data_IF_438048765061
#
_entry.id   IF_438048765061
#
_cell.length_a   1.000
_cell.length_b   1.000
_cell.length_c   1.000
_cell.angle_alpha   90.00
_cell.angle_beta   90.00
_cell.angle_gamma   90.00
#
_symmetry.space_group_name_H-M   'P 1'
#
loop_
_entity.id
_entity.type
_entity.pdbx_description
1 polymer ?
#
# COMPACT_ATOMS: atom_id res chain seq x y z
N UNK A 1 70.85 16.14 -32.07
CA UNK A 1 70.07 16.32 -32.97
C UNK A 1 69.52 16.42 -34.14
N UNK A 2 68.37 15.81 -34.72
CA UNK A 2 67.15 15.75 -35.58
C UNK A 2 66.45 14.64 -35.50
N UNK A 3 65.40 15.25 -35.19
CA UNK A 3 64.01 14.47 -35.71
C UNK A 3 63.78 14.29 -36.60
N UNK A 4 62.98 12.76 -36.92
CA UNK A 4 62.38 13.19 -38.43
C UNK A 4 61.18 11.85 -38.23
N UNK A 5 59.93 12.63 -38.42
CA UNK A 5 58.45 11.75 -38.26
C UNK A 5 58.24 10.85 -39.75
N UNK A 6 58.28 9.52 -39.59
CA UNK A 6 57.38 9.26 -40.87
C UNK A 6 55.90 8.31 -40.53
N UNK A 7 54.93 9.25 -40.85
CA UNK A 7 53.62 8.40 -41.38
C UNK A 7 53.61 8.00 -42.52
N UNK A 8 53.18 7.12 -42.97
CA UNK A 8 52.73 6.52 -44.36
C UNK A 8 51.57 5.34 -44.12
N UNK A 9 50.78 5.28 -44.69
CA UNK A 9 49.95 4.27 -44.46
C UNK A 9 49.92 3.26 -45.02
N UNK A 10 48.66 1.99 -44.25
CA UNK A 10 47.95 1.17 -45.15
C UNK A 10 48.37 0.49 -46.29
N UNK A 11 48.30 -0.74 -46.32
CA UNK A 11 48.45 -2.26 -47.02
C UNK A 11 47.94 -3.33 -46.03
N UNK A 12 46.18 -3.56 -46.85
CA UNK A 12 45.72 -4.48 -46.27
C UNK A 12 46.89 -5.84 -46.95
N UNK A 13 47.22 -6.74 -45.90
CA UNK A 13 46.99 -8.39 -46.82
C UNK A 13 46.77 -9.80 -45.82
N UNK A 14 45.62 -10.05 -45.75
CA UNK A 14 45.32 -11.33 -45.75
C UNK A 14 46.22 -12.26 -45.12
N UNK A 15 45.93 -12.65 -43.30
CA UNK A 15 46.41 -13.58 -42.53
C UNK A 15 45.24 -14.43 -41.62
N UNK A 16 44.96 -15.53 -42.35
CA UNK A 16 44.53 -16.50 -41.87
C UNK A 16 43.10 -16.28 -40.37
N UNK A 17 42.48 -16.39 -40.33
CA UNK A 17 41.46 -16.44 -39.37
C UNK A 17 41.85 -17.87 -38.66
N UNK A 18 42.26 -17.58 -36.92
CA UNK A 18 42.71 -18.18 -36.07
C UNK A 18 41.40 -17.34 -35.24
N UNK A 19 39.96 -18.23 -35.70
CA UNK A 19 38.98 -17.66 -34.22
C UNK A 19 39.53 -18.39 -33.01
N UNK A 20 40.08 -17.57 -32.30
CA UNK A 20 40.38 -17.53 -30.86
C UNK A 20 38.54 -17.80 -30.30
N UNK A 21 38.03 -18.72 -30.19
CA UNK A 21 37.32 -19.33 -29.14
C UNK A 21 37.50 -18.66 -27.79
N UNK A 22 37.75 -17.08 -27.59
CA UNK A 22 37.08 -16.71 -26.36
C UNK A 22 36.35 -17.55 -25.96
N UNK A 23 36.20 -18.57 -24.88
CA UNK A 23 35.48 -18.99 -24.21
C UNK A 23 35.14 -17.75 -23.30
N UNK A 24 34.26 -16.97 -23.30
CA UNK A 24 33.85 -16.01 -22.56
C UNK A 24 33.34 -16.92 -21.28
N UNK A 25 34.14 -16.41 -20.29
CA UNK A 25 34.29 -17.08 -18.69
C UNK A 25 32.47 -15.91 -18.32
N UNK A 26 31.67 -16.70 -18.45
CA UNK A 26 29.89 -16.17 -17.82
C UNK A 26 30.12 -15.56 -16.88
N UNK A 27 30.39 -14.43 -16.57
CA UNK A 27 30.45 -13.41 -15.26
C UNK A 27 29.27 -13.62 -15.00
N UNK A 28 29.65 -14.37 -13.54
CA UNK A 28 27.94 -14.69 -12.72
C UNK A 28 27.71 -13.44 -12.83
N UNK A 29 26.36 -13.67 -12.85
CA UNK A 29 25.54 -12.59 -12.84
C UNK A 29 25.57 -12.48 -10.76
N UNK A 30 25.45 -11.27 -10.83
CA UNK A 30 25.61 -10.77 -9.52
C UNK A 30 24.30 -10.85 -8.97
N UNK A 31 24.51 -11.48 -7.61
CA UNK A 31 22.95 -11.64 -7.09
C UNK A 31 22.69 -10.50 -6.92
N UNK A 32 21.51 -9.95 -7.22
CA UNK A 32 21.31 -8.59 -6.69
C UNK A 32 20.46 -7.98 -5.55
N UNK A 33 20.40 -8.64 -4.87
CA UNK A 33 20.50 -8.40 -3.21
C UNK A 33 21.68 -8.64 -2.84
N UNK A 34 22.91 -9.25 -3.46
CA UNK A 34 24.16 -9.33 -2.35
C UNK A 34 25.11 -8.75 -3.44
N UNK A 35 25.23 -7.96 -4.18
CA UNK A 35 25.87 -7.25 -5.38
C UNK A 35 27.79 -7.40 -5.09
N UNK A 36 28.15 -7.33 -3.77
CA UNK A 36 29.04 -6.55 -3.00
C UNK A 36 29.68 -8.61 -2.81
N UNK A 37 28.44 -10.02 -2.30
CA UNK A 37 29.17 -10.87 -2.03
C UNK A 37 30.04 -11.69 -3.20
N UNK A 38 31.19 -12.39 -3.31
CA UNK A 38 31.46 -13.39 -4.34
C UNK A 38 31.57 -14.84 -3.58
N UNK A 39 31.36 -14.93 -2.31
CA UNK A 39 31.03 -16.47 -1.78
C UNK A 39 30.23 -17.21 -2.26
N UNK A 40 29.89 -18.34 -2.01
CA UNK A 40 29.08 -19.59 -2.30
C UNK A 40 27.84 -19.18 -1.05
N UNK A 41 26.57 -18.70 -1.59
CA UNK A 41 25.43 -18.55 -0.55
C UNK A 41 25.31 -19.95 -0.27
N UNK A 42 24.66 -19.80 0.74
CA UNK A 42 24.06 -20.96 1.34
C UNK A 42 23.09 -20.53 1.29
N UNK A 43 21.97 -22.05 1.13
CA UNK A 43 20.63 -22.00 0.17
C UNK A 43 20.01 -22.87 1.33
N UNK A 44 18.68 -22.60 1.49
CA UNK A 44 17.67 -23.74 2.69
C UNK A 44 16.36 -22.90 2.86
N UNK A 45 15.50 -23.35 3.48
CA UNK A 45 14.20 -23.09 3.66
C UNK A 45 14.13 -21.64 4.65
N UNK A 46 13.01 -20.60 4.50
CA UNK A 46 12.71 -19.79 5.59
C UNK A 46 12.30 -20.41 6.50
N UNK A 47 12.88 -19.99 7.69
CA UNK A 47 12.73 -20.51 9.24
C UNK A 47 12.49 -19.46 10.12
N UNK A 48 11.97 -19.75 11.62
CA UNK A 48 11.36 -19.25 12.46
C UNK A 48 12.80 -18.76 13.21
N UNK A 49 13.78 -18.83 12.96
CA UNK A 49 15.11 -18.05 13.47
C UNK A 49 15.77 -17.51 12.59
N UNK A 50 15.46 -17.07 11.48
CA UNK A 50 16.15 -16.17 10.82
C UNK A 50 16.17 -14.69 11.53
N UNK A 51 17.26 -14.03 11.20
CA UNK A 51 17.37 -12.29 11.60
C UNK A 51 16.22 -11.25 11.49
N UNK A 52 15.54 -11.36 10.36
CA UNK A 52 14.89 -10.93 10.12
C UNK A 52 13.65 -11.59 9.59
N UNK A 53 12.48 -11.41 10.15
CA UNK A 53 11.17 -11.86 9.38
C UNK A 53 10.44 -11.50 8.97
N UNK A 54 10.48 -9.75 8.56
CA UNK A 54 9.70 -9.01 7.93
C UNK A 54 9.75 -7.84 8.76
N UNK A 55 9.00 -6.59 8.11
CA UNK A 55 9.04 -5.21 8.36
C UNK A 55 7.36 -4.61 8.64
N UNK A 56 7.25 -4.34 9.87
CA UNK A 56 5.74 -3.77 10.01
C UNK A 56 5.71 -2.22 10.18
N UNK A 57 7.36 -1.76 9.96
CA UNK A 57 7.66 0.10 9.58
C UNK A 57 7.31 0.37 11.25
N UNK A 58 6.74 0.18 12.24
CA UNK A 58 6.15 0.34 13.57
C UNK A 58 7.77 0.79 14.52
N UNK A 59 8.93 0.70 13.89
CA UNK A 59 10.38 1.19 14.49
C UNK A 59 10.24 2.75 13.68
N UNK A 60 10.50 3.31 13.14
CA UNK A 60 10.69 4.37 12.46
C UNK A 60 9.96 5.35 12.93
N UNK A 61 10.18 6.83 12.19
CA UNK A 61 9.39 7.96 12.82
C UNK A 61 8.72 8.36 11.72
N UNK A 62 7.81 9.50 11.89
CA UNK A 62 7.02 9.59 10.87
C UNK A 62 8.06 10.74 9.71
N UNK A 63 7.88 10.57 7.98
CA UNK A 63 8.48 11.04 7.35
C UNK A 63 9.66 10.83 7.15
N UNK A 64 10.57 9.41 7.94
CA UNK A 64 11.53 9.02 7.73
C UNK A 64 11.33 8.46 6.55
N UNK A 65 12.50 8.78 5.63
CA UNK A 65 13.61 7.95 4.73
C UNK A 65 14.00 6.94 5.02
N UNK A 66 13.40 5.73 4.51
CA UNK A 66 13.88 4.95 4.48
C UNK A 66 15.54 4.12 3.61
N UNK A 67 15.10 4.34 2.59
CA UNK A 67 15.84 3.76 1.83
C UNK A 67 15.35 4.82 -0.05
N UNK A 68 16.13 5.06 -0.95
CA UNK A 68 16.05 5.23 -2.23
C UNK A 68 16.87 4.58 -2.81
N UNK A 69 16.59 4.35 -4.10
CA UNK A 69 17.29 3.41 -4.94
C UNK A 69 18.64 4.27 -5.36
N UNK A 70 18.52 5.52 -5.36
CA UNK A 70 19.55 6.58 -6.21
C UNK A 70 20.70 6.88 -4.97
N UNK A 71 19.86 6.82 -3.45
CA UNK A 71 20.60 6.88 -2.56
C UNK A 71 20.75 5.96 -1.27
N UNK A 72 21.14 5.24 -1.82
CA UNK A 72 21.58 3.93 -0.93
C UNK A 72 22.03 3.82 0.77
N UNK A 73 21.45 4.52 2.01
CA UNK A 73 21.59 3.76 3.05
C UNK A 73 21.85 2.76 3.51
N UNK A 74 23.04 2.29 3.91
CA UNK A 74 23.35 0.30 4.56
C UNK A 74 21.77 0.38 5.11
N UNK A 75 21.06 -0.55 5.32
CA UNK A 75 20.30 -1.08 5.86
C UNK A 75 20.31 -2.61 5.77
N UNK A 76 20.37 -3.19 7.14
CA UNK A 76 20.64 -4.86 7.21
C UNK A 76 19.88 -6.11 6.69
N UNK A 77 18.46 -5.21 6.81
CA UNK A 77 17.19 -6.73 6.15
C UNK A 77 16.47 -5.99 4.57
N UNK A 78 16.86 -5.08 3.84
CA UNK A 78 16.26 -5.29 2.62
C UNK A 78 16.97 -4.07 2.00
N UNK A 79 16.94 -3.83 0.43
CA UNK A 79 17.16 -2.95 -0.94
C UNK A 79 16.22 -2.65 -1.22
N UNK A 80 16.13 -1.66 -1.39
CA UNK A 80 15.15 -0.27 -2.83
C UNK A 80 16.33 -0.17 -3.78
N UNK A 81 15.60 -1.51 -4.87
CA UNK A 81 16.22 -0.82 -6.22
C UNK A 81 15.85 -0.44 -7.05
N UNK A 82 14.54 -0.02 -6.74
CA UNK A 82 13.71 1.45 -7.84
C UNK A 82 12.74 1.95 -6.59
N UNK A 83 12.59 3.54 -6.83
CA UNK A 83 12.36 4.47 -6.19
C UNK A 83 12.46 4.88 -4.52
N UNK A 84 11.33 5.17 -4.31
CA UNK A 84 12.52 5.33 -2.33
C UNK A 84 10.69 4.88 -1.69
N UNK A 85 11.36 4.69 -0.40
CA UNK A 85 10.76 3.91 0.93
C UNK A 85 11.00 4.51 2.03
N UNK A 86 9.86 5.30 2.14
CA UNK A 86 9.45 6.36 3.14
C UNK A 86 8.91 5.40 4.34
N UNK A 87 8.70 6.02 5.92
CA UNK A 87 7.83 5.67 6.71
C UNK A 87 6.77 6.26 6.78
N UNK A 88 5.60 6.40 6.80
CA UNK A 88 4.60 7.63 7.22
C UNK A 88 3.51 7.04 8.14
N UNK A 89 2.94 8.07 9.15
CA UNK A 89 2.25 7.60 9.41
C UNK A 89 0.57 8.31 9.38
N UNK A 90 -0.12 7.76 9.48
CA UNK A 90 -1.72 7.76 9.08
C UNK A 90 -2.43 7.66 10.50
N UNK A 91 -3.23 9.04 11.24
CA UNK A 91 -3.55 8.34 12.80
C UNK A 91 -2.50 8.20 13.73
N UNK A 92 -3.09 6.35 14.21
CA UNK A 92 -2.01 6.23 14.56
C UNK A 92 -1.69 4.94 13.90
N UNK A 93 -1.37 5.12 13.29
CA UNK A 93 -0.96 3.82 12.05
C UNK A 93 0.58 4.24 12.19
N UNK A 94 1.88 3.56 11.55
CA UNK A 94 3.15 3.47 11.24
C UNK A 94 2.94 2.37 9.98
N UNK A 95 3.57 3.23 9.27
CA UNK A 95 3.17 2.47 7.60
C UNK A 95 4.55 2.53 6.41
N UNK A 96 4.62 1.77 5.76
CA UNK A 96 5.91 2.04 4.39
C UNK A 96 4.91 2.45 3.48
N UNK A 97 5.60 3.38 3.07
CA UNK A 97 5.11 4.35 1.64
C UNK A 97 6.04 4.40 1.08
N UNK A 98 5.37 4.73 -0.34
CA UNK A 98 6.02 4.90 -1.65
C UNK A 98 5.26 5.83 -2.43
N UNK A 99 5.51 6.49 -3.21
CA UNK A 99 4.67 7.59 -3.83
C UNK A 99 5.51 7.44 -5.42
N UNK A 100 6.25 6.40 -5.57
CA UNK A 100 7.21 6.50 -7.21
C UNK A 100 6.51 5.77 -8.17
N UNK A 101 6.51 6.07 -9.36
CA UNK A 101 5.74 5.28 -10.30
C UNK A 101 6.16 4.08 -10.64
N UNK A 102 7.53 3.49 -10.30
CA UNK A 102 7.67 1.70 -10.17
C UNK A 102 8.41 1.77 -8.69
N UNK A 103 8.47 0.93 -8.35
CA UNK A 103 9.09 0.58 -6.92
C UNK A 103 9.56 -0.63 -6.58
N UNK A 104 10.03 -0.59 -6.23
CA UNK A 104 10.98 -2.17 -5.96
C UNK A 104 11.88 -2.32 -4.87
N UNK A 105 12.00 -3.39 -3.82
CA UNK A 105 12.69 -3.39 -2.47
C UNK A 105 12.63 -4.54 -2.59
N UNK A 106 13.85 -5.47 -2.22
CA UNK A 106 14.21 -6.80 -1.55
C UNK A 106 14.92 -6.98 -0.88
N UNK A 107 14.42 -8.29 -0.24
CA UNK A 107 14.86 -8.82 1.31
C UNK A 107 15.83 -8.88 0.99
N UNK A 108 17.53 -8.69 2.17
CA UNK A 108 18.71 -9.22 2.72
C UNK A 108 18.51 -10.23 3.08
N UNK A 109 18.14 -11.34 2.57
CA UNK A 109 18.47 -12.78 3.15
C UNK A 109 19.54 -13.18 4.56
N UNK A 110 19.29 -13.48 5.65
CA UNK A 110 20.48 -13.58 6.70
C UNK A 110 19.93 -14.68 7.37
N UNK A 111 20.63 -15.81 7.66
CA UNK A 111 20.27 -16.93 8.53
C UNK A 111 20.55 -16.28 10.08
N UNK A 112 20.15 -17.64 11.08
CA UNK A 112 19.90 -16.77 12.25
C UNK A 112 21.37 -16.08 12.99
N UNK A 113 22.68 -16.74 12.27
CA UNK A 113 23.71 -16.40 12.57
C UNK A 113 24.61 -14.80 11.83
N UNK A 114 23.37 -14.63 10.83
CA UNK A 114 23.62 -13.02 9.94
C UNK A 114 24.38 -13.55 9.06
N UNK A 115 24.66 -14.54 8.22
CA UNK A 115 25.05 -15.05 7.19
C UNK A 115 24.16 -15.14 5.82
N UNK A 116 24.73 -14.45 4.92
CA UNK A 116 23.76 -14.44 3.94
C UNK A 116 23.31 -15.86 3.23
N UNK A 117 22.09 -15.84 3.09
CA UNK A 117 21.50 -16.91 2.60
C UNK A 117 19.84 -16.73 1.32
N UNK A 118 19.99 -17.64 0.31
CA UNK A 118 19.02 -17.74 -0.52
C UNK A 118 17.91 -18.53 0.08
N UNK A 119 16.62 -18.31 0.04
CA UNK A 119 15.74 -18.73 0.43
C UNK A 119 15.12 -20.06 -0.71
N UNK A 120 14.45 -21.32 -0.50
CA UNK A 120 14.41 -22.22 -1.25
C UNK A 120 12.90 -22.40 -1.58
N UNK A 121 12.11 -22.79 -0.02
CA UNK A 121 10.68 -22.31 0.03
C UNK A 121 10.63 -21.34 0.84
N UNK A 122 9.49 -20.40 0.48
CA UNK A 122 9.13 -19.59 1.05
C UNK A 122 8.05 -18.77 0.92
N UNK A 123 7.08 -18.01 1.62
CA UNK A 123 6.13 -17.04 1.57
C UNK A 123 6.85 -15.79 1.55
N UNK A 124 6.26 -14.85 0.90
CA UNK A 124 6.22 -13.91 0.69
C UNK A 124 5.06 -13.02 0.75
N UNK A 125 4.79 -12.37 2.46
CA UNK A 125 3.46 -11.95 2.39
C UNK A 125 3.45 -10.50 2.87
N UNK A 126 2.72 -9.68 1.88
CA UNK A 126 2.57 -8.14 2.59
C UNK A 126 1.11 -7.40 2.52
N UNK A 127 0.83 -6.29 2.92
CA UNK A 127 -0.68 -5.77 2.56
C UNK A 127 0.37 -4.52 1.90
N UNK A 128 -0.73 -3.97 1.18
CA UNK A 128 -0.91 -2.88 0.65
C UNK A 128 -2.05 -2.18 0.19
N UNK A 129 -2.06 -0.66 0.63
CA UNK A 129 -3.20 0.12 0.61
C UNK A 129 -3.16 0.94 -0.83
N UNK A 130 -3.65 0.83 -1.75
CA UNK A 130 -3.62 1.53 -3.15
C UNK A 130 -4.64 3.22 -3.15
N UNK A 131 -3.42 3.78 -2.71
CA UNK A 131 -3.99 5.75 -2.27
C UNK A 131 -4.08 5.80 -3.51
N UNK A 132 -3.47 5.54 -4.72
CA UNK A 132 -4.32 6.29 -5.97
C UNK A 132 -3.34 5.81 -6.81
N UNK A 133 -4.13 5.43 -8.51
CA UNK A 133 -3.22 5.39 -9.37
C UNK A 133 -3.10 6.62 -10.11
N UNK A 134 -1.68 6.68 -10.60
CA UNK A 134 -0.75 7.66 -11.00
C UNK A 134 -1.26 7.91 -12.85
N UNK A 135 -2.18 8.40 -12.93
CA UNK A 135 -2.96 8.44 -14.61
C UNK A 135 -2.00 9.69 -15.14
N UNK A 136 -0.66 9.59 -15.56
CA UNK A 136 -0.31 10.68 -16.54
C UNK A 136 -0.14 10.13 -17.97
N UNK A 137 -1.43 9.44 -18.20
CA UNK A 137 -1.77 9.05 -19.81
C UNK A 137 -2.02 7.57 -19.12
N UNK A 138 -2.86 6.46 -20.32
CA UNK A 138 -3.07 5.17 -20.40
C UNK A 138 -2.00 4.57 -19.53
N UNK A 139 -2.42 4.33 -18.02
CA UNK A 139 -1.73 2.76 -17.45
C UNK A 139 -1.88 2.16 -17.85
N UNK A 140 -0.57 1.07 -18.05
CA UNK A 140 -0.53 0.32 -18.19
C UNK A 140 -1.16 -1.09 -18.08
N UNK A 141 -1.75 -1.54 -18.75
CA UNK A 141 -2.56 -3.12 -18.53
C UNK A 141 -1.90 -4.04 -17.23
N UNK A 142 -0.40 -4.05 -17.08
CA UNK A 142 0.27 -5.26 -16.51
C UNK A 142 0.67 -4.38 -14.96
N UNK A 143 0.05 -2.82 -14.65
CA UNK A 143 0.30 -2.27 -14.04
C UNK A 143 -0.05 -2.63 -12.59
N UNK A 144 0.34 -2.37 -11.06
CA UNK A 144 -0.32 -3.30 -10.22
C UNK A 144 0.36 -3.53 -8.87
N UNK A 145 0.13 -4.33 -8.05
CA UNK A 145 0.79 -4.99 -6.97
C UNK A 145 1.62 -6.20 -7.04
N UNK A 146 2.73 -6.47 -7.13
CA UNK A 146 3.54 -7.28 -7.55
C UNK A 146 4.64 -7.95 -6.55
N UNK A 147 3.71 -9.19 -6.01
CA UNK A 147 5.03 -9.92 -5.09
C UNK A 147 6.12 -11.05 -5.82
N UNK A 148 7.89 -10.70 -5.32
CA UNK A 148 8.67 -11.65 -5.74
C UNK A 148 9.15 -12.55 -5.12
N UNK A 149 9.20 -13.88 -5.43
CA UNK A 149 9.97 -14.91 -5.01
C UNK A 149 11.29 -15.91 -5.53
N UNK A 150 11.90 -16.26 -5.19
CA UNK A 150 13.11 -16.54 -5.74
C UNK A 150 13.58 -15.58 -6.81
N UNK A 151 14.02 -14.43 -6.27
CA UNK A 151 14.42 -13.23 -6.54
C UNK A 151 15.69 -13.25 -6.48
N UNK A 152 16.71 -13.48 -7.63
CA UNK A 152 18.50 -14.03 -7.43
C UNK A 152 18.75 -12.30 -8.44
N UNK A 153 18.02 -12.10 -9.54
CA UNK A 153 18.36 -10.91 -10.31
C UNK A 153 17.37 -9.98 -10.81
N UNK A 154 17.07 -8.92 -11.21
CA UNK A 154 16.20 -8.00 -11.66
C UNK A 154 15.71 -8.66 -13.30
N UNK A 155 16.30 -9.92 -13.03
CA UNK A 155 16.43 -10.63 -14.97
C UNK A 155 16.22 -12.15 -14.69
N UNK A 156 16.06 -12.52 -13.13
CA UNK A 156 15.60 -14.00 -12.88
C UNK A 156 14.80 -14.20 -11.35
N UNK A 157 13.65 -14.22 -12.00
CA UNK A 157 12.94 -13.98 -10.24
C UNK A 157 11.19 -14.93 -11.10
N UNK A 158 10.88 -15.26 -9.86
CA UNK A 158 9.22 -15.50 -9.96
C UNK A 158 8.46 -14.20 -9.13
N UNK A 159 7.18 -14.06 -10.24
CA UNK A 159 6.53 -13.00 -9.79
C UNK A 159 4.87 -13.60 -9.55
N UNK A 160 4.35 -13.05 -8.71
CA UNK A 160 2.96 -13.26 -8.70
C UNK A 160 2.38 -11.73 -8.74
N UNK A 161 1.50 -11.38 -9.45
CA UNK A 161 0.79 -10.23 -9.68
C UNK A 161 -0.69 -10.02 -9.31
N UNK A 162 -1.12 -8.52 -8.62
CA UNK A 162 -2.34 -8.61 -9.24
C UNK A 162 -2.42 -7.38 -10.06
N UNK A 163 -2.95 -7.33 -11.19
CA UNK A 163 -3.07 -6.28 -12.08
C UNK A 163 -3.98 -4.86 -12.29
N UNK A 164 -3.93 -4.05 -13.06
CA UNK A 164 -4.72 -2.90 -12.56
C UNK A 164 -6.15 -3.57 -14.15
N UNK A 165 -5.42 -3.89 -14.62
CA UNK A 165 -6.42 -4.55 -15.54
C UNK A 165 -7.57 -5.92 -15.35
N UNK A 166 -7.01 -5.85 -14.22
CA UNK A 166 -8.26 -7.09 -13.20
C UNK A 166 -7.74 -8.86 -13.69
N UNK A 167 -6.47 -8.99 -14.25
CA UNK A 167 -5.69 -10.13 -14.65
C UNK A 167 -5.06 -10.48 -13.63
N UNK A 168 -4.77 -11.31 -13.18
CA UNK A 168 -4.04 -12.22 -12.09
C UNK A 168 -3.00 -13.38 -12.63
N UNK A 169 -1.84 -12.99 -12.56
CA UNK A 169 -0.37 -13.81 -13.12
C UNK A 169 0.01 -14.42 -12.04
N UNK A 170 0.76 -15.55 -12.32
CA UNK A 170 2.16 -16.12 -12.19
C UNK A 170 2.86 -16.30 -12.88
N UNK A 171 4.32 -15.53 -13.21
CA UNK A 171 5.23 -15.77 -14.29
C UNK A 171 6.37 -16.08 -13.75
N UNK A 172 7.70 -16.54 -14.46
CA UNK A 172 8.95 -16.67 -14.47
C UNK A 172 9.39 -15.35 -15.20
N UNK A 173 10.25 -14.62 -14.54
CA UNK A 173 11.78 -13.95 -15.34
C UNK A 173 12.62 -14.92 -15.21
N UNK A 174 13.22 -15.10 -16.48
CA UNK A 174 14.40 -16.12 -16.84
C UNK A 174 15.68 -15.22 -17.79
N UNK A 175 16.89 -15.45 -17.58
CA UNK A 175 17.38 -14.28 -18.39
C UNK A 175 17.16 -13.09 -19.21
N UNK A 176 16.07 -11.92 -18.32
CA UNK A 176 15.34 -11.02 -18.76
C UNK A 176 14.40 -11.59 -19.73
N UNK A 177 13.86 -12.66 -19.90
CA UNK A 177 12.49 -12.32 -20.31
C UNK A 177 11.36 -13.52 -19.59
N UNK A 178 10.40 -12.49 -19.33
CA UNK A 178 8.94 -13.03 -19.01
C UNK A 178 8.14 -14.19 -19.64
N UNK A 179 7.25 -15.49 -18.92
CA UNK A 179 6.88 -16.05 -19.18
C UNK A 179 5.77 -16.42 -18.19
N UNK A 180 4.79 -16.04 -18.75
CA UNK A 180 3.51 -16.60 -18.17
C UNK A 180 3.34 -17.67 -17.53
N UNK A 181 2.92 -18.35 -16.49
CA UNK A 181 3.13 -20.01 -15.88
C UNK A 181 1.41 -19.83 -15.82
N UNK A 182 0.69 -19.15 -14.93
CA UNK A 182 -0.79 -19.03 -15.13
C UNK A 182 -1.46 -17.96 -15.23
N UNK A 183 -2.60 -17.65 -15.34
CA UNK A 183 -3.03 -16.21 -15.43
C UNK A 183 -4.72 -16.72 -15.29
N UNK A 184 -5.21 -15.58 -14.26
CA UNK A 184 -6.96 -15.73 -14.09
C UNK A 184 -7.39 -14.76 -14.36
N UNK A 185 -8.61 -14.12 -14.31
CA UNK A 185 -9.13 -12.97 -13.74
C UNK A 185 -9.72 -12.85 -12.60
N UNK A 186 -9.21 -11.74 -11.91
CA UNK A 186 -9.74 -11.45 -10.45
C UNK A 186 -11.38 -11.08 -10.60
N UNK A 187 -11.92 -11.11 -9.73
CA UNK A 187 -13.42 -11.68 -9.70
C UNK A 187 -13.64 -10.87 -8.25
N UNK A 188 -15.08 -10.02 -8.10
CA UNK A 188 -15.03 -9.61 -6.82
C UNK A 188 -15.61 -10.82 -5.74
N UNK A 189 -14.67 -10.81 -4.96
CA UNK A 189 -15.09 -12.19 -3.65
C UNK A 189 -14.98 -11.62 -2.49
N UNK A 190 -13.72 -11.80 -1.43
CA UNK A 190 -14.23 -11.25 -0.32
C UNK A 190 -14.41 -9.78 -0.02
N UNK A 191 -13.95 -8.91 -1.14
CA UNK A 191 -14.18 -7.47 -1.20
C UNK A 191 -14.84 -7.14 -2.79
N UNK A 192 -15.05 -5.68 -3.38
CA UNK A 192 -14.83 -5.19 -4.12
C UNK A 192 -13.63 -4.79 -4.68
N UNK A 193 -12.74 -6.06 -5.39
CA UNK A 193 -11.29 -5.85 -6.28
C UNK A 193 -11.18 -5.00 -7.06
N UNK A 194 -12.67 -5.25 -8.42
CA UNK A 194 -12.91 -4.42 -9.12
C UNK A 194 -13.99 -3.33 -9.25
N UNK A 195 -13.07 -2.06 -9.58
CA UNK A 195 -14.68 -1.12 -9.47
C UNK A 195 -15.10 -0.83 -10.69
N UNK A 196 -16.09 -0.29 -11.15
CA UNK A 196 -17.20 -0.29 -12.36
C UNK A 196 -16.79 -0.62 -13.55
N UNK A 197 -15.20 -0.02 -13.87
CA UNK A 197 -14.65 0.04 -15.15
C UNK A 197 -14.30 -1.06 -14.95
N UNK A 198 -14.23 -2.61 -14.12
CA UNK A 198 -12.91 -3.82 -14.04
C UNK A 198 -11.98 -3.80 -13.87
N UNK A 199 -11.36 -2.64 -13.38
CA UNK A 199 -10.08 -1.98 -12.86
C UNK A 199 -9.69 -2.28 -11.89
N UNK A 200 -8.62 -2.80 -11.33
CA UNK A 200 -8.34 -3.17 -9.65
C UNK A 200 -8.33 -1.56 -8.70
N UNK A 201 -9.32 -1.67 -7.85
CA UNK A 201 -9.79 -0.46 -7.09
C UNK A 201 -8.48 -0.04 -6.34
N UNK A 202 -8.78 1.04 -6.44
CA UNK A 202 -7.92 2.03 -5.04
C UNK A 202 -8.65 2.17 -3.79
N UNK A 203 -7.82 2.66 -2.51
CA UNK A 203 -8.73 3.27 -1.95
C UNK A 203 -9.29 1.79 -0.87
N UNK A 204 -8.28 0.89 -0.89
CA UNK A 204 -8.55 -0.02 0.06
C UNK A 204 -6.82 -0.72 0.45
N UNK A 205 -6.90 -2.13 1.12
CA UNK A 205 -6.37 -2.56 1.23
C UNK A 205 -6.09 -4.07 0.65
N UNK A 206 -5.34 -4.65 0.74
CA UNK A 206 -5.14 -6.02 -0.03
C UNK A 206 -3.80 -6.74 0.15
N UNK A 207 -4.22 -8.07 0.88
CA UNK A 207 -3.06 -8.76 1.54
C UNK A 207 -2.75 -9.91 0.56
N UNK A 208 -1.53 -10.07 0.41
CA UNK A 208 -1.01 -10.74 -0.62
C UNK A 208 0.06 -11.73 -0.15
N UNK A 209 -0.08 -12.75 -0.82
CA UNK A 209 0.57 -13.92 -0.54
C UNK A 209 0.95 -14.97 -1.28
N UNK A 210 2.39 -15.25 -1.35
CA UNK A 210 2.78 -15.30 -2.53
C UNK A 210 4.28 -17.00 -2.22
N UNK A 211 3.24 -17.57 -2.30
CA UNK A 211 4.23 -19.17 -1.50
C UNK A 211 4.93 -19.75 -2.52
N UNK A 212 6.12 -19.72 -2.51
CA UNK A 212 6.91 -21.17 -3.43
C UNK A 212 7.10 -22.39 -2.68
N UNK A 213 6.68 -23.21 -2.66
CA UNK A 213 7.40 -24.49 -1.76
C UNK A 213 7.39 -25.57 -3.06
N UNK A 214 8.97 -26.39 -2.57
CA UNK A 214 9.19 -27.19 -3.74
C UNK A 214 9.49 -26.39 -5.06
N UNK A 215 8.75 -27.18 -5.81
CA UNK A 215 8.11 -26.73 -7.21
C UNK A 215 6.67 -26.10 -7.68
N UNK A 216 6.31 -26.05 -6.15
CA UNK A 216 4.43 -25.24 -6.29
C UNK A 216 4.68 -23.97 -5.77
N UNK A 217 3.94 -23.03 -7.21
CA UNK A 217 3.70 -21.41 -6.71
C UNK A 217 2.24 -21.56 -6.10
N UNK A 218 1.97 -20.61 -5.42
CA UNK A 218 0.33 -20.36 -5.16
C UNK A 218 0.30 -18.98 -4.83
N UNK A 219 -0.18 -18.25 -5.36
CA UNK A 219 -0.81 -16.73 -5.55
C UNK A 219 -2.26 -16.78 -4.88
N UNK A 220 -2.41 -16.39 -3.31
CA UNK A 220 -3.60 -15.66 -2.55
C UNK A 220 -3.43 -14.21 -2.20
N UNK A 221 -4.97 -13.99 -2.34
CA UNK A 221 -5.53 -12.29 -1.79
C UNK A 221 -6.31 -12.95 -1.08
N UNK A 222 -5.98 -12.07 0.25
CA UNK A 222 -6.97 -11.64 1.59
C UNK A 222 -7.11 -13.45 1.69
N UNK A 223 -6.44 -14.31 1.85
CA UNK A 223 -7.04 -15.28 2.51
C UNK A 223 -7.41 -16.25 1.50
N UNK A 224 -7.68 -16.13 0.20
CA UNK A 224 -8.05 -16.40 -0.57
C UNK A 224 -7.64 -17.22 -1.82
N UNK A 225 -6.60 -18.31 -2.31
CA UNK A 225 -6.26 -18.90 -3.15
C UNK A 225 -6.69 -18.81 -4.68
N UNK A 226 -5.89 -17.91 -5.30
CA UNK A 226 -6.24 -17.42 -6.95
C UNK A 226 -5.80 -18.38 -8.02
N UNK A 227 -4.78 -18.62 -8.20
CA UNK A 227 -3.85 -19.15 -8.90
C UNK A 227 -2.74 -20.18 -7.97
N UNK A 228 -3.04 -21.55 -8.36
CA UNK A 228 -1.52 -22.67 -8.27
C UNK A 228 -0.76 -23.13 -9.68
N UNK A 229 0.22 -22.92 -10.15
CA UNK A 229 1.15 -23.86 -10.51
C UNK A 229 2.60 -24.37 -10.43
N UNK A 230 3.11 -25.37 -11.13
CA UNK A 230 4.37 -25.76 -10.63
C UNK A 230 5.43 -25.74 -11.92
N UNK A 231 6.68 -25.39 -11.60
CA UNK A 231 7.71 -24.48 -11.92
C UNK A 231 9.16 -24.92 -11.56
N UNK A 232 10.22 -25.27 -12.03
CA UNK A 232 11.28 -25.62 -11.27
C UNK A 232 12.25 -24.90 -11.96
N UNK A 233 12.39 -23.73 -12.78
CA UNK A 233 13.78 -23.03 -13.48
C UNK A 233 13.95 -22.36 -12.63
N UNK A 234 13.58 -21.65 -11.37
CA UNK A 234 14.37 -20.71 -10.00
C UNK A 234 14.19 -21.52 -8.87
N UNK A 235 14.97 -21.94 -8.29
CA UNK A 235 15.00 -23.50 -7.18
C UNK A 235 15.31 -22.21 -5.82
N UNK A 236 15.65 -21.08 -5.55
CA UNK A 236 16.42 -20.45 -4.44
C UNK A 236 16.37 -19.02 -4.70
N UNK A 237 16.11 -18.18 -3.76
CA UNK A 237 16.49 -16.23 -4.15
C UNK A 237 15.92 -15.60 -2.91
N UNK A 238 15.68 -14.46 -3.23
CA UNK A 238 14.89 -14.08 -1.94
C UNK A 238 13.56 -13.29 -2.24
N UNK A 239 12.84 -12.40 -1.83
CA UNK A 239 11.34 -12.37 -1.79
C UNK A 239 11.68 -10.85 -1.71
N UNK A 240 10.69 -9.90 -2.38
CA UNK A 240 10.23 -8.44 -2.84
C UNK A 240 9.19 -8.18 -3.11
N UNK A 241 9.26 -6.81 -3.24
CA UNK A 241 7.53 -5.84 -3.77
C UNK A 241 8.18 -5.14 -4.70
N UNK A 242 7.15 -5.13 -5.66
CA UNK A 242 7.17 -4.41 -6.82
C UNK A 242 5.74 -3.77 -6.84
N UNK A 243 6.06 -2.53 -6.79
CA UNK A 243 4.50 -1.86 -7.37
C UNK A 243 4.40 -0.89 -9.00
N UNK A 244 3.70 -0.53 -9.26
CA UNK A 244 3.89 -0.11 -10.58
C UNK A 244 2.20 1.35 -10.94
N UNK A 245 2.62 1.94 -11.83
CA UNK A 245 2.04 3.15 -11.49
C UNK A 245 0.80 3.33 -10.22
N UNK A 246 1.67 3.30 -9.21
CA UNK A 246 0.30 3.74 -8.15
C UNK A 246 1.42 3.99 -7.31
N UNK A 247 0.29 4.80 -6.28
CA UNK A 247 0.82 5.49 -4.59
C UNK A 247 0.39 4.62 -3.67
N UNK A 248 1.17 3.80 -2.87
CA UNK A 248 0.69 2.43 -1.73
C UNK A 248 1.14 2.72 -0.27
N UNK A 249 0.76 2.71 0.97
CA UNK A 249 0.83 2.35 1.66
C UNK A 249 1.09 1.10 2.11
N UNK A 250 2.59 0.43 2.53
CA UNK A 250 3.07 -0.97 2.77
C UNK A 250 2.69 -1.36 3.79
N UNK A 251 2.67 -2.42 4.49
CA UNK A 251 2.53 -3.14 6.04
C UNK A 251 2.32 -4.02 6.20
N UNK A 252 3.34 -5.09 7.60
CA UNK A 252 3.20 -6.56 7.58
C UNK A 252 4.08 -6.92 6.46
N UNK A 253 4.87 -6.34 5.96
CA UNK A 253 5.57 -7.15 5.07
C UNK A 253 6.68 -8.44 6.03
N UNK A 254 6.61 -9.56 5.31
CA UNK A 254 6.94 -10.73 6.28
C UNK A 254 7.55 -11.88 4.73
N UNK A 255 8.67 -12.61 5.64
CA UNK A 255 9.27 -13.91 5.27
C UNK A 255 8.45 -15.29 6.06
N UNK A 256 7.86 -15.97 5.20
CA UNK A 256 7.08 -16.75 5.88
C UNK A 256 7.80 -17.93 5.80
N UNK A 257 7.79 -19.15 6.90
CA UNK A 257 8.38 -20.53 6.76
C UNK A 257 6.77 -21.31 5.63
N UNK A 258 7.75 -22.56 5.13
CA UNK A 258 6.42 -22.99 4.62
C UNK A 258 5.62 -24.02 5.41
N UNK A 259 5.81 -24.23 6.43
CA UNK A 259 4.87 -24.60 7.66
C UNK A 259 4.14 -23.81 8.57
N UNK A 260 4.17 -22.44 8.07
CA UNK A 260 3.21 -21.18 8.59
C UNK A 260 1.64 -21.19 8.16
N UNK A 261 1.20 -21.71 8.84
CA UNK A 261 -0.24 -21.11 8.78
C UNK A 261 -0.49 -19.72 8.34
N UNK A 262 -1.39 -19.17 7.24
CA UNK A 262 -1.71 -17.68 6.61
C UNK A 262 -2.12 -17.05 7.91
N UNK A 263 -1.66 -16.47 8.72
CA UNK A 263 -2.36 -15.59 9.89
C UNK A 263 -3.14 -14.42 9.04
N UNK A 264 -4.11 -14.51 9.47
CA UNK A 264 -4.97 -13.16 9.20
C UNK A 264 -4.66 -12.05 9.38
N UNK A 265 -4.45 -10.87 9.15
CA UNK A 265 -3.32 -9.86 8.98
C UNK A 265 -4.03 -9.15 10.03
N UNK A 266 -3.69 -8.37 11.13
CA UNK A 266 -4.31 -7.63 12.03
C UNK A 266 -5.48 -6.62 11.60
N UNK A 267 -6.01 -5.90 11.96
CA UNK A 267 -7.73 -5.37 11.67
C UNK A 267 -6.72 -4.10 10.74
N UNK A 268 -7.22 -4.09 9.71
CA UNK A 268 -7.06 -3.28 8.51
C UNK A 268 -7.02 -1.92 9.12
N UNK A 269 -5.66 -1.05 8.99
CA UNK A 269 -5.67 0.37 9.28
C UNK A 269 -6.40 1.04 8.76
N UNK A 270 -7.28 1.68 9.41
CA UNK A 270 -8.55 2.85 8.70
C UNK A 270 -7.25 3.48 8.14
N UNK A 271 -7.23 3.95 6.55
CA UNK A 271 -6.53 4.94 6.05
C UNK A 271 -7.84 6.36 5.76
N UNK A 272 -7.14 7.39 6.79
CA UNK A 272 -7.99 8.46 5.87
C UNK A 272 -8.36 8.41 4.41
N UNK A 273 -9.19 8.58 3.83
CA UNK A 273 -9.82 9.08 2.95
C UNK A 273 -9.27 10.47 3.01
N UNK A 274 -8.41 11.30 2.66
CA UNK A 274 -8.39 12.60 2.46
C UNK A 274 -9.67 12.71 2.17
N UNK A 275 -10.30 13.53 3.39
CA UNK A 275 -11.59 14.15 3.04
C UNK A 275 -11.49 14.57 1.58
N UNK A 276 -12.35 13.62 0.66
CA UNK A 276 -12.79 14.14 -0.46
C UNK A 276 -13.11 15.20 -0.09
N UNK A 277 -12.45 16.93 -0.44
CA UNK A 277 -12.77 18.32 -0.38
C UNK A 277 -14.16 18.14 -1.31
N UNK A 278 -15.15 17.81 -0.26
CA UNK A 278 -16.32 17.81 -1.15
C UNK A 278 -16.72 18.90 -2.27
N UNK A 279 -16.34 18.32 -3.26
CA UNK A 279 -15.99 18.72 -4.39
C UNK A 279 -16.87 20.82 -4.18
N UNK A 280 -15.63 21.88 -4.42
CA UNK A 280 -16.65 22.41 -3.54
C UNK A 280 -17.64 22.88 -4.52
N UNK A 281 -18.83 22.98 -4.67
CA UNK A 281 -19.73 22.83 -5.99
C UNK A 281 -19.52 24.74 -6.04
N UNK A 282 -19.21 25.00 -7.03
CA UNK A 282 -19.06 26.25 -8.03
C UNK A 282 -19.52 26.29 -8.88
N UNK A 283 -20.44 27.57 -8.82
CA UNK A 283 -21.44 28.24 -10.05
C UNK A 283 -20.51 27.80 -11.41
N UNK A 284 -21.77 27.49 -12.12
CA UNK A 284 -21.27 27.30 -13.20
C UNK A 284 -21.73 28.65 -14.17
N UNK A 285 -20.80 29.51 -14.82
CA UNK A 285 -21.29 30.58 -15.18
C UNK A 285 -21.03 30.45 -16.88
N UNK A 286 -21.61 30.63 -17.51
CA UNK A 286 -21.38 30.10 -19.10
C UNK A 286 -20.29 31.22 -19.92
N UNK A 287 -19.22 30.41 -20.63
CA UNK A 287 -17.99 31.28 -21.02
C UNK A 287 -16.73 32.16 -19.79
N UNK A 288 -17.49 31.50 -19.01
CA UNK A 288 -16.29 32.18 -17.76
C UNK A 288 -16.11 30.96 -16.65
N UNK A 289 -16.70 29.95 -16.32
CA UNK A 289 -15.88 28.97 -15.80
C UNK A 289 -15.18 27.88 -16.64
N UNK A 290 -14.05 27.63 -16.05
CA UNK A 290 -13.41 26.67 -16.76
C UNK A 290 -13.23 25.51 -15.49
N UNK A 291 -13.82 24.55 -16.91
CA UNK A 291 -14.28 23.48 -16.33
C UNK A 291 -13.43 22.66 -15.98
N UNK A 292 -12.96 21.59 -15.04
CA UNK A 292 -11.85 20.41 -15.09
C UNK A 292 -13.11 18.96 -14.48
N UNK A 293 -12.73 18.22 -15.21
CA UNK A 293 -13.23 16.43 -15.57
C UNK A 293 -13.37 16.20 -14.01
N UNK A 294 -14.46 15.82 -13.50
CA UNK A 294 -14.04 15.35 -11.93
C UNK A 294 -14.99 16.25 -10.93
N UNK A 295 -15.13 17.56 -11.30
CA UNK A 295 -15.75 18.43 -10.46
C UNK A 295 -17.22 19.09 -10.64
N UNK A 296 -17.76 19.29 -9.80
CA UNK A 296 -19.21 19.38 -9.48
C UNK A 296 -19.25 20.81 -9.57
N UNK A 297 -20.55 21.31 -10.65
CA UNK A 297 -20.52 22.69 -10.71
C UNK A 297 -22.13 22.49 -10.62
N UNK A 298 -22.64 24.05 -9.97
CA UNK A 298 -24.00 23.87 -9.99
C UNK A 298 -24.32 24.84 -10.96
N UNK A 299 -25.71 24.93 -11.64
CA UNK A 299 -26.28 25.27 -12.85
C UNK A 299 -27.73 25.53 -12.98
N UNK A 300 -28.36 26.58 -12.77
CA UNK A 300 -29.65 26.47 -12.67
C UNK A 300 -30.34 25.51 -11.60
N UNK A 301 -30.19 25.90 -10.23
CA UNK A 301 -30.25 25.35 -9.21
C UNK A 301 -30.06 24.01 -8.78
N UNK A 302 -29.39 23.21 -9.65
CA UNK A 302 -28.93 21.87 -10.16
C UNK A 302 -27.27 21.50 -10.00
N UNK A 303 -27.12 20.47 -9.70
CA UNK A 303 -25.95 20.15 -9.39
C UNK A 303 -25.05 18.91 -10.80
N UNK A 304 -23.93 18.87 -11.24
CA UNK A 304 -23.23 18.35 -12.17
C UNK A 304 -21.88 18.64 -11.93
N UNK A 305 -21.71 17.06 -12.49
CA UNK A 305 -20.19 16.58 -12.08
C UNK A 305 -19.97 16.71 -14.02
N UNK A 306 -19.06 16.91 -13.90
CA UNK A 306 -18.32 17.26 -15.62
C UNK A 306 -17.33 16.13 -16.09
N UNK A 307 -17.94 15.78 -17.05
CA UNK A 307 -17.12 14.62 -18.08
C UNK A 307 -16.82 14.97 -19.22
N UNK A 308 -15.96 14.34 -20.23
CA UNK A 308 -15.52 14.53 -21.38
C UNK A 308 -14.41 15.58 -21.85
N UNK A 309 -14.22 16.68 -20.52
CA UNK A 309 -13.70 18.02 -21.07
C UNK A 309 -14.64 19.05 -21.35
N UNK A 310 -15.52 19.40 -20.96
CA UNK A 310 -15.92 20.30 -21.95
C UNK A 310 -15.50 21.25 -21.57
N UNK A 311 -16.05 22.87 -22.89
CA UNK A 311 -15.23 23.44 -22.99
C UNK A 311 -16.14 24.46 -21.82
N UNK A 312 -15.55 26.09 -21.73
CA UNK A 312 -16.38 26.72 -21.18
C UNK A 312 -17.83 27.39 -21.77
N UNK A 313 -17.98 26.78 -22.71
CA UNK A 313 -19.59 27.13 -23.33
C UNK A 313 -20.42 26.06 -23.26
N UNK A 314 -20.08 24.99 -23.16
CA UNK A 314 -20.81 23.73 -23.04
C UNK A 314 -21.49 23.77 -21.49
N UNK A 315 -22.79 24.18 -21.41
CA UNK A 315 -23.60 24.23 -20.33
C UNK A 315 -24.01 23.15 -19.87
N UNK A 316 -24.32 22.81 -18.68
CA UNK A 316 -24.12 21.85 -17.67
C UNK A 316 -25.54 21.30 -18.13
N UNK A 317 -26.10 20.47 -18.65
CA UNK A 317 -28.13 19.58 -18.86
C UNK A 317 -27.88 17.82 -18.74
N UNK A 318 -28.80 18.02 -18.48
CA UNK A 318 -29.03 16.12 -18.88
C UNK A 318 -28.93 15.48 -19.63
N UNK A 319 -29.44 16.22 -20.61
CA UNK A 319 -29.22 15.81 -22.05
C UNK A 319 -27.73 15.66 -22.99
N UNK A 320 -26.67 16.68 -21.97
CA UNK A 320 -25.37 16.88 -22.54
C UNK A 320 -24.18 15.48 -22.44
N UNK A 321 -23.51 15.25 -23.15
CA UNK A 321 -22.60 13.97 -23.06
C UNK A 321 -21.54 14.72 -22.02
N UNK A 322 -20.98 16.05 -21.62
CA UNK A 322 -20.37 16.43 -21.15
C UNK A 322 -20.19 16.83 -19.33
N UNK A 323 -21.68 16.26 -19.23
CA UNK A 323 -22.13 16.14 -17.71
C UNK A 323 -22.86 15.14 -17.11
N UNK A 324 -23.13 14.90 -15.85
CA UNK A 324 -23.39 13.35 -15.29
C UNK A 324 -24.40 14.58 -14.37
N UNK A 325 -26.03 14.43 -14.07
CA UNK A 325 -26.72 15.24 -12.81
C UNK A 325 -26.59 14.27 -11.80
N UNK A 326 -25.87 15.34 -10.73
CA UNK A 326 -25.48 14.45 -9.25
C UNK A 326 -26.53 15.57 -8.53
N UNK A 327 -26.49 15.03 -6.84
CA UNK A 327 -27.06 15.77 -5.84
C UNK A 327 -26.28 16.77 -5.25
N UNK A 328 -26.81 17.84 -5.27
CA UNK A 328 -25.45 18.89 -4.45
C UNK A 328 -25.72 18.48 -3.36
N UNK A 329 -24.60 18.61 -2.74
CA UNK A 329 -23.95 18.32 -1.20
C UNK A 329 -24.08 19.63 -1.00
N UNK A 330 -24.85 20.00 0.53
CA UNK A 330 -25.30 21.32 1.19
C UNK A 330 -23.99 22.03 1.68
N UNK A 331 -23.49 23.06 1.05
CA UNK A 331 -22.32 23.30 1.51
C UNK A 331 -22.16 23.73 2.83
N UNK A 332 -20.86 23.59 3.43
CA UNK A 332 -21.11 23.96 5.15
C UNK A 332 -21.27 25.88 4.65
N UNK A 333 -22.66 26.40 5.68
CA UNK A 333 -22.68 27.77 5.78
C UNK A 333 -21.57 28.68 5.52
N UNK A 334 -22.14 29.83 4.72
CA UNK A 334 -20.75 31.12 4.77
C UNK A 334 -20.17 31.81 6.39
N UNK A 335 -18.91 31.94 5.94
CA UNK A 335 -18.46 32.40 7.25
C UNK A 335 -19.40 33.43 7.82
N UNK A 336 -19.93 33.64 9.37
CA UNK A 336 -19.78 34.27 9.84
C UNK A 336 -19.51 35.51 9.96
N UNK A 337 -19.57 37.20 9.64
CA UNK A 337 -19.01 37.61 9.55
C UNK A 337 -18.70 38.48 11.26
N UNK A 338 -17.80 38.46 11.68
CA UNK A 338 -17.36 38.94 12.78
C UNK A 338 -18.28 39.73 13.78
N UNK A 339 -19.49 38.80 14.39
CA UNK A 339 -19.95 39.40 15.40
C UNK A 339 -19.27 40.33 16.87
N UNK A 340 -19.91 41.57 16.25
CA UNK A 340 -19.34 42.88 17.43
C UNK A 340 -19.45 42.00 18.76
N UNK A 341 -18.96 41.87 19.75
CA UNK A 341 -18.98 41.66 21.66
C UNK A 341 -19.86 42.17 21.82
N UNK A 342 -20.55 41.14 22.06
CA UNK A 342 -21.90 40.87 23.13
C UNK A 342 -21.45 40.71 24.51
N UNK A 343 -22.29 41.58 25.88
CA UNK A 343 -22.10 40.84 27.28
C UNK A 343 -21.47 39.54 27.23
N UNK A 344 -21.03 39.29 28.42
CA UNK A 344 -21.26 37.93 28.40
C UNK A 344 -22.69 37.39 28.92
N UNK A 345 -22.58 36.77 28.60
CA UNK A 345 -23.96 35.27 28.62
C UNK A 345 -23.62 34.62 30.07
N UNK A 346 -24.50 34.14 30.81
CA UNK A 346 -24.33 33.31 31.93
C UNK A 346 -24.02 31.73 31.78
N UNK A 347 -23.71 31.58 32.31
CA UNK A 347 -23.06 29.87 31.58
C UNK A 347 -24.36 28.73 31.98
N UNK A 348 -24.76 28.27 30.26
CA UNK A 348 -25.36 27.33 30.77
C UNK A 348 -25.15 26.06 30.72
N UNK A 349 -25.46 25.47 31.47
CA UNK A 349 -25.46 24.01 31.81
C UNK A 349 -25.28 23.05 30.56
N UNK A 350 -24.38 22.14 30.80
CA UNK A 350 -23.93 21.32 29.31
C UNK A 350 -25.29 20.01 29.09
N UNK A 351 -26.04 20.15 27.88
CA UNK A 351 -26.95 18.71 27.79
C UNK A 351 -26.02 17.88 28.76
N UNK A 352 -26.52 16.89 28.91
CA UNK A 352 -26.89 15.31 29.06
C UNK A 352 -26.91 14.16 27.93
N UNK A 353 -25.81 13.30 27.81
CA UNK A 353 -25.58 12.43 26.51
C UNK A 353 -27.17 11.25 26.39
N UNK A 354 -27.22 11.30 25.03
CA UNK A 354 -28.52 11.34 24.79
C UNK A 354 -28.83 9.33 24.81
N UNK A 355 -27.39 8.77 24.92
CA UNK A 355 -27.70 7.34 25.46
C UNK A 355 -26.40 6.67 26.51
N UNK A 356 -27.27 6.25 27.69
CA UNK A 356 -26.40 5.46 28.77
C UNK A 356 -25.67 4.30 28.07
N UNK A 357 -23.82 3.76 28.28
CA UNK A 357 -23.31 2.86 27.97
C UNK A 357 -23.73 1.94 29.08
N UNK A 358 -23.37 0.36 28.75
CA UNK A 358 -23.33 -0.72 30.04
C UNK A 358 -22.04 -0.49 30.52
N UNK A 359 -22.24 -0.82 31.77
CA UNK A 359 -21.02 -0.74 32.26
C UNK A 359 -20.45 -2.13 32.54
N UNK A 360 -19.45 -2.77 32.43
CA UNK A 360 -18.51 -3.76 32.71
C UNK A 360 -17.82 -3.22 33.71
N UNK A 361 -17.83 -4.34 34.60
CA UNK A 361 -16.50 -4.25 36.40
C UNK A 361 -15.42 -4.30 35.57
N UNK A 362 -14.33 -3.74 35.95
CA UNK A 362 -12.95 -3.52 35.56
C UNK A 362 -12.69 -3.00 34.04
N UNK A 363 -13.37 -2.66 33.49
CA UNK A 363 -13.43 -2.35 32.18
C UNK A 363 -13.91 -1.22 31.99
N UNK A 364 -14.83 -0.73 31.93
CA UNK A 364 -15.58 0.38 32.04
C UNK A 364 -14.98 1.60 32.46
N UNK A 365 -14.08 3.15 32.22
CA UNK A 365 -13.72 3.65 32.66
C UNK A 365 -15.01 4.83 32.21
N UNK A 366 -15.44 5.61 33.46
CA UNK A 366 -16.28 6.61 33.60
C UNK A 366 -16.00 7.69 34.20
N UNK A 367 -16.40 8.95 34.01
CA UNK A 367 -15.73 10.65 34.73
C UNK A 367 -17.45 10.69 35.73
N UNK A 368 -16.89 11.61 36.38
CA UNK A 368 -18.54 12.07 37.25
C UNK A 368 -19.00 12.95 35.85
N UNK A 369 -20.42 12.44 36.24
CA UNK A 369 -21.29 13.16 35.27
C UNK A 369 -21.74 12.41 34.62
N UNK A 370 -20.88 10.74 34.45
CA UNK A 370 -21.49 10.04 33.07
C UNK A 370 -22.62 9.38 33.55
N UNK A 371 -23.44 9.12 32.84
CA UNK A 371 -24.68 7.75 32.93
C UNK A 371 -24.11 6.62 32.30
N UNK A 372 -24.45 5.27 33.32
CA UNK A 372 -24.20 4.00 32.93
C UNK A 372 -25.22 3.02 33.24
N UNK A 373 -25.15 2.27 32.54
CA UNK A 373 -26.55 0.90 33.00
C UNK A 373 -25.68 -0.66 33.21
N UNK A 374 -25.96 -1.16 34.53
CA UNK A 374 -25.84 -2.03 34.93
C UNK A 374 -26.73 -2.52 35.70
N UNK A 375 -27.20 -3.46 35.61
CA UNK A 375 -28.31 -4.89 36.35
C UNK A 375 -29.13 -4.40 35.90
N UNK A 376 -29.75 -3.24 34.70
CA UNK A 376 -31.29 -2.78 34.03
C UNK A 376 -31.19 -1.71 34.74
N UNK A 377 -30.41 -0.87 35.52
CA UNK A 377 -30.41 0.21 36.55
C UNK A 377 -29.95 1.16 35.89
N UNK A 378 -30.08 2.65 36.00
CA UNK A 378 -28.66 3.22 34.96
C UNK A 378 -28.58 4.23 36.44
N UNK A 379 -26.92 4.47 36.51
CA UNK A 379 -26.71 4.87 37.61
C UNK A 379 -25.41 6.30 36.78
N UNK A 380 -25.98 7.36 37.65
CA UNK A 380 -24.22 8.45 37.09
C UNK A 380 -23.65 8.50 38.49
N UNK A 381 -22.19 8.47 37.82
CA UNK A 381 -20.58 8.59 38.18
C UNK A 381 -20.82 9.82 39.06
N UNK A 382 -20.58 9.70 40.40
CA UNK A 382 -20.03 10.56 41.18
C UNK A 382 -18.73 10.30 41.76
N UNK A 383 -17.49 11.42 42.37
CA UNK A 383 -16.61 10.95 43.44
C UNK A 383 -15.49 10.39 42.53
N UNK A 384 -15.30 10.21 41.66
CA UNK A 384 -14.56 9.78 40.90
C UNK A 384 -14.58 8.33 41.05
N UNK A 385 -15.20 7.46 40.68
CA UNK A 385 -15.06 5.85 40.24
C UNK A 385 -14.26 5.42 39.80
N UNK A 386 -13.25 4.56 40.07
CA UNK A 386 -11.91 3.63 39.26
C UNK A 386 -12.71 2.81 38.44
N UNK A 387 -12.38 2.15 37.90
CA UNK A 387 -13.07 0.90 36.85
C UNK A 387 -13.76 -0.51 37.70
N UNK A 388 -13.08 -0.40 38.93
CA UNK A 388 -13.73 -1.73 39.80
C UNK A 388 -14.85 -1.50 40.90
N UNK A 389 -15.08 0.24 41.11
CA UNK A 389 -16.51 0.14 41.81
C UNK A 389 -17.37 -0.15 41.50
N UNK A 390 -18.48 -0.66 41.32
CA UNK A 390 -19.42 -1.08 40.68
C UNK A 390 -20.71 -0.58 41.11
N UNK A 391 -21.35 0.08 40.09
CA UNK A 391 -22.74 0.57 40.36
C UNK A 391 -23.25 -0.12 41.24
N UNK A 392 -23.87 1.03 42.75
CA UNK A 392 -24.90 0.07 43.67
C UNK A 392 -25.59 1.60 44.24
N UNK A 393 -26.73 0.97 44.51
CA UNK A 393 -27.47 2.41 45.28
C UNK A 393 -27.18 2.89 46.69
N UNK A 394 -26.27 2.08 47.24
CA UNK A 394 -25.72 2.13 48.05
C UNK A 394 -23.80 2.90 48.39
N UNK A 395 -23.65 3.16 47.46
CA UNK A 395 -22.43 3.64 46.95
C UNK A 395 -21.88 4.77 47.10
N UNK A 396 -20.98 5.40 47.62
CA UNK A 396 -20.55 6.78 47.24
C UNK A 396 -20.00 7.17 46.48
N UNK A 397 -20.14 6.17 44.98
CA UNK A 397 -19.60 6.70 43.97
C UNK A 397 -20.49 6.97 43.06
N UNK A 398 -21.85 6.34 43.11
CA UNK A 398 -22.99 6.42 42.26
C UNK A 398 -24.26 6.68 42.84
N UNK A 399 -24.78 7.37 41.81
CA UNK A 399 -26.28 8.10 42.46
C UNK A 399 -27.59 7.56 41.29
N UNK A 400 -28.60 6.83 41.64
CA UNK A 400 -29.62 6.27 41.10
C UNK A 400 -30.28 7.17 40.04
N UNK A 401 -30.57 7.16 38.60
CA UNK A 401 -31.28 7.90 38.13
C UNK A 401 -32.18 7.40 37.28
N UNK A 402 -32.81 7.84 36.44
CA UNK A 402 -33.64 7.53 35.21
C UNK A 402 -32.91 7.47 33.87
N UNK A 403 -32.91 6.14 33.33
CA UNK A 403 -31.91 6.10 32.36
C UNK A 403 -32.92 7.36 30.91
N UNK A 404 -31.98 7.97 30.24
CA UNK A 404 -32.06 8.35 29.31
C UNK A 404 -32.55 7.95 27.73
#
# INVERSE_FOLDING_TARGET
>A
MVKNYFRVKNIFNYIGSLCLITASSSAAAFYDAYPESEEPYISGPASKNLQWLGEDFSSYIDGQQLECSNNKNARDHFDVTSGCLQAKYVDSWKLGWTDDKVFRVVAIGKDSNGSEIKYTDQTNQYRAYIKTWKNSGSIPAWSGLHAFARYQTSDDLYVGSIRYDGNVTIKVKYQGAYTTLAQTKLTNGVKNYLNTQGKLAAGQWYDIHFSVVGNKLTLALDGVELLSVNNDLLTEGTIGIRTDNLSAYLDDWQLLPSDSIVVDPPTDPEIPTDPETPAEVVEFIPGKTKVINGDVYSYDGQCYQAKNNPGSWEVPSNASWFWVAVECVDNPSPPIDPELPTEPVPPTDPLPPTTAVEFIPGSTKVNNGDTVTYNNICYKAKNSPGSWETPSANSWFWDVVTCP
#
